data_IF_608677643221
#
_entry.id   IF_608677643221
#
_cell.length_a   1.000
_cell.length_b   1.000
_cell.length_c   1.000
_cell.angle_alpha   90.00
_cell.angle_beta   90.00
_cell.angle_gamma   90.00
#
_symmetry.space_group_name_H-M   'P 1'
#
loop_
_entity.id
_entity.type
_entity.pdbx_description
1 polymer ?
#
# COMPACT_ATOMS: atom_id res chain seq x y z
N UNK A 1 3.36 -1.26 13.50
CA UNK A 1 4.45 -2.10 12.87
C UNK A 1 3.53 -2.51 11.91
N UNK A 2 3.84 -2.49 10.67
CA UNK A 2 3.48 -3.14 8.78
C UNK A 2 4.04 -4.25 8.59
N UNK A 3 3.45 -4.81 8.38
CA UNK A 3 4.03 -6.11 7.36
C UNK A 3 3.62 -6.43 6.03
N UNK A 4 4.88 -6.86 4.75
CA UNK A 4 4.43 -6.81 3.99
C UNK A 4 4.08 -8.52 3.23
N UNK A 5 3.59 -8.13 2.84
CA UNK A 5 2.88 -9.67 2.59
C UNK A 5 2.50 -9.98 0.79
N UNK A 6 3.33 -10.82 0.09
CA UNK A 6 2.89 -11.24 -1.08
C UNK A 6 2.26 -12.41 -1.33
N UNK A 7 1.61 -12.61 -2.63
CA UNK A 7 0.57 -13.82 -2.84
C UNK A 7 2.05 -14.72 -4.19
N UNK A 8 1.87 -15.55 -3.68
CA UNK A 8 2.37 -16.81 -4.97
C UNK A 8 2.24 -15.57 -6.58
N UNK A 9 3.23 -14.82 -6.92
CA UNK A 9 3.42 -14.84 -8.21
C UNK A 9 4.62 -15.70 -8.38
N UNK A 10 4.50 -16.34 -9.68
CA UNK A 10 5.22 -16.97 -10.91
C UNK A 10 6.84 -16.92 -10.17
N UNK A 11 7.40 -18.04 -9.76
CA UNK A 11 9.03 -18.29 -9.17
C UNK A 11 9.86 -17.13 -9.45
N UNK A 12 10.09 -16.99 -10.80
CA UNK A 12 10.65 -15.72 -11.72
C UNK A 12 10.67 -14.47 -11.24
N UNK A 13 9.07 -13.83 -11.09
CA UNK A 13 8.79 -12.53 -10.87
C UNK A 13 9.29 -11.93 -9.23
N UNK A 14 8.57 -13.20 -8.44
CA UNK A 14 9.11 -13.28 -7.40
C UNK A 14 10.69 -13.12 -6.59
N UNK A 15 11.62 -13.52 -7.42
CA UNK A 15 12.95 -13.01 -7.46
C UNK A 15 13.45 -11.58 -7.56
N UNK A 16 12.93 -11.08 -8.63
CA UNK A 16 13.21 -9.89 -9.06
C UNK A 16 12.29 -8.61 -7.70
N UNK A 17 11.20 -9.09 -7.97
CA UNK A 17 10.60 -8.48 -6.90
C UNK A 17 11.45 -8.47 -5.55
N UNK A 18 11.77 -9.51 -5.10
CA UNK A 18 12.36 -9.45 -3.93
C UNK A 18 13.38 -8.54 -3.97
N UNK A 19 14.14 -8.56 -5.05
CA UNK A 19 15.49 -7.72 -5.01
C UNK A 19 15.62 -6.28 -5.20
N UNK A 20 14.41 -5.62 -6.01
CA UNK A 20 14.25 -4.84 -5.93
C UNK A 20 13.68 -3.92 -4.61
N UNK A 21 12.52 -4.72 -4.08
CA UNK A 21 12.44 -4.29 -2.10
C UNK A 21 13.48 -4.29 -1.79
N UNK A 22 14.76 -5.39 -1.63
CA UNK A 22 15.54 -5.51 -0.69
C UNK A 22 16.39 -3.99 -1.04
N UNK A 23 16.52 -3.70 -2.52
CA UNK A 23 17.08 -2.79 -2.95
C UNK A 23 16.65 -1.42 -2.59
N UNK A 24 15.21 -1.08 -2.63
CA UNK A 24 14.89 0.17 -2.35
C UNK A 24 14.93 -0.14 -0.63
N UNK A 25 14.72 -0.40 0.36
CA UNK A 25 14.80 -0.39 1.51
C UNK A 25 16.34 -0.59 2.53
N UNK A 26 17.25 -1.01 1.46
CA UNK A 26 18.72 -0.83 1.98
C UNK A 26 19.34 0.46 1.39
N UNK A 27 19.34 0.96 0.28
CA UNK A 27 19.74 2.08 -0.90
C UNK A 27 19.15 3.30 -1.11
N UNK A 28 18.04 3.20 -0.44
CA UNK A 28 17.02 4.58 -0.52
C UNK A 28 17.26 4.87 1.23
N UNK A 29 17.55 6.20 1.20
CA UNK A 29 17.42 7.11 2.59
C UNK A 29 15.81 7.14 3.70
N UNK A 30 14.86 6.95 1.96
CA UNK A 30 13.44 6.86 2.98
C UNK A 30 13.43 5.45 2.99
N UNK A 31 13.40 4.03 2.57
CA UNK A 31 13.41 3.19 2.34
C UNK A 31 14.15 2.93 3.45
N UNK A 32 15.31 3.28 4.16
CA UNK A 32 15.57 3.00 5.47
C UNK A 32 15.60 3.34 6.31
N UNK A 33 14.48 4.80 6.18
CA UNK A 33 13.45 5.37 7.08
C UNK A 33 12.40 4.33 7.41
N UNK A 34 11.90 3.91 6.54
CA UNK A 34 10.80 3.49 7.17
C UNK A 34 10.92 1.44 7.14
N UNK A 35 11.85 0.58 6.61
CA UNK A 35 12.32 -0.23 7.79
C UNK A 35 12.20 -0.15 9.01
N UNK A 36 12.16 0.51 10.04
CA UNK A 36 12.73 0.93 11.70
C UNK A 36 10.80 0.98 11.66
N UNK A 37 10.00 0.51 10.83
CA UNK A 37 8.29 0.41 11.20
C UNK A 37 7.68 -0.73 10.57
N UNK A 38 8.36 -1.47 9.56
CA UNK A 38 8.22 -2.51 8.76
C UNK A 38 9.00 -3.65 9.20
N UNK A 39 8.45 -4.82 8.96
CA UNK A 39 9.25 -6.00 8.80
C UNK A 39 8.93 -6.39 7.52
N UNK A 40 10.20 -6.08 6.35
CA UNK A 40 10.57 -6.35 5.06
C UNK A 40 10.61 -7.88 4.42
N UNK A 41 10.48 -8.93 5.29
CA UNK A 41 10.28 -10.38 4.91
C UNK A 41 9.08 -10.43 4.85
N UNK A 42 9.35 -11.21 3.04
CA UNK A 42 7.88 -11.60 2.70
C UNK A 42 7.58 -12.88 3.38
N UNK A 43 5.77 -12.75 3.78
CA UNK A 43 5.62 -14.22 4.41
C UNK A 43 4.45 -14.77 3.06
N UNK A 44 5.22 -15.56 2.76
CA UNK A 44 4.18 -16.95 1.42
C UNK A 44 3.41 -17.47 2.31
N UNK A 45 2.09 -17.47 1.70
CA UNK A 45 0.83 -18.37 2.53
C UNK A 45 0.49 -19.20 1.51
N UNK A 46 0.38 -20.58 1.61
CA UNK A 46 -0.90 -21.47 1.11
C UNK A 46 -1.77 -21.57 2.00
N UNK A 47 -2.94 -21.00 1.33
CA UNK A 47 -3.65 -20.64 1.85
C UNK A 47 -5.36 -20.02 1.90
N UNK A 48 -6.43 -19.75 2.51
CA UNK A 48 -7.37 -18.09 2.58
C UNK A 48 -6.49 -17.03 2.65
N UNK A 49 -5.34 -17.13 3.10
CA UNK A 49 -4.70 -15.51 3.06
C UNK A 49 -4.58 -15.13 1.69
N UNK A 50 -4.37 -16.27 0.44
CA UNK A 50 -3.97 -15.96 -0.63
C UNK A 50 -5.42 -14.71 -1.29
N UNK A 51 -6.41 -14.76 -0.52
CA UNK A 51 -7.45 -14.69 -1.55
C UNK A 51 -7.70 -12.77 -0.44
N UNK A 52 -7.35 -12.49 0.46
CA UNK A 52 -6.66 -11.50 1.32
C UNK A 52 -5.88 -10.47 0.34
N UNK A 53 -4.59 -11.02 -0.02
CA UNK A 53 -3.80 -10.49 -0.59
C UNK A 53 -4.24 -9.99 -2.13
N UNK A 54 -4.96 -11.28 -2.78
CA UNK A 54 -5.27 -10.49 -3.94
C UNK A 54 -6.30 -9.06 -3.83
N UNK A 55 -7.32 -9.31 -3.04
CA UNK A 55 -8.32 -8.30 -2.74
C UNK A 55 -7.05 -7.23 -2.23
N UNK A 56 -6.27 -7.02 -1.32
CA UNK A 56 -5.18 -5.80 -1.45
C UNK A 56 -4.79 -6.19 -2.30
N UNK A 57 -4.19 -6.57 -3.84
CA UNK A 57 -3.55 -6.08 -4.99
C UNK A 57 -4.84 -5.45 -6.03
N UNK A 58 -5.94 -5.76 -5.68
CA UNK A 58 -7.31 -5.26 -5.89
C UNK A 58 -7.05 -3.58 -5.47
N UNK A 59 -7.45 -3.74 -4.01
CA UNK A 59 -7.33 -2.20 -3.99
C UNK A 59 -6.18 -1.27 -4.22
N UNK A 60 -4.84 -1.94 -4.08
CA UNK A 60 -3.93 -1.30 -5.06
C UNK A 60 -3.49 -0.80 -6.26
N UNK A 61 -4.46 -1.81 -7.20
CA UNK A 61 -4.72 -1.09 -8.42
C UNK A 61 -5.51 -0.40 -8.87
N UNK A 62 -6.87 -0.20 -7.54
CA UNK A 62 -7.80 0.68 -7.67
C UNK A 62 -7.08 2.12 -7.33
N UNK A 63 -6.44 1.94 -6.26
CA UNK A 63 -5.11 3.65 -6.08
C UNK A 63 -4.77 3.75 -7.13
N UNK A 64 -3.80 3.06 -7.66
CA UNK A 64 -2.96 3.60 -8.78
C UNK A 64 -3.50 4.15 -10.07
N UNK A 65 -4.69 3.43 -10.25
CA UNK A 65 -5.43 3.80 -11.67
C UNK A 65 -6.75 4.57 -11.96
N UNK A 66 -7.67 4.30 -10.44
CA UNK A 66 -8.87 4.77 -9.97
C UNK A 66 -8.86 6.42 -9.38
N UNK A 67 -8.25 6.06 -8.22
CA UNK A 67 -8.11 7.07 -7.17
C UNK A 67 -7.29 8.40 -7.94
N UNK A 68 -8.15 9.80 -7.65
CA UNK A 68 -7.36 10.68 -7.94
C UNK A 68 -7.32 11.84 -6.39
N UNK A 69 -6.16 12.38 -5.70
CA UNK A 69 -6.46 13.07 -4.66
C UNK A 69 -5.63 14.49 -5.56
N UNK A 70 -5.94 15.62 -4.66
CA UNK A 70 -5.57 16.74 -4.64
C UNK A 70 -3.83 16.69 -5.57
N UNK A 71 -3.82 17.19 -7.08
CA UNK A 71 -2.20 17.56 -7.37
C UNK A 71 -1.83 15.92 -8.12
N UNK A 72 -2.65 14.97 -8.55
CA UNK A 72 -2.86 13.99 -9.18
C UNK A 72 -3.07 14.68 -10.39
N UNK A 73 -2.95 14.29 -11.74
CA UNK A 73 -2.91 14.99 -13.24
C UNK A 73 -2.98 13.99 -13.89
N UNK A 74 -2.81 12.99 -13.77
CA UNK A 74 -2.73 11.63 -14.95
C UNK A 74 -4.57 11.52 -14.70
N UNK A 75 -4.77 10.57 -16.41
CA UNK A 75 -6.07 10.55 -16.06
C UNK A 75 -6.38 9.38 -15.10
N UNK A 76 -8.27 9.54 -14.94
CA UNK A 76 -8.44 7.97 -13.91
C UNK A 76 -9.40 7.18 -15.11
N UNK A 77 -9.27 6.03 -14.70
CA UNK A 77 -10.16 4.92 -15.48
C UNK A 77 -11.47 4.95 -14.74
N UNK A 78 -12.59 5.18 -15.99
CA UNK A 78 -13.66 5.63 -15.50
C UNK A 78 -14.44 4.48 -14.82
N UNK A 79 -13.81 3.29 -15.24
CA UNK A 79 -14.77 1.92 -14.95
C UNK A 79 -14.07 1.96 -13.55
N UNK A 80 -13.36 2.12 -13.04
CA UNK A 80 -13.32 1.54 -11.55
C UNK A 80 -13.43 2.64 -10.74
N UNK A 81 -14.25 3.63 -10.82
CA UNK A 81 -15.07 4.66 -10.07
C UNK A 81 -16.11 4.28 -9.01
N UNK A 82 -17.19 2.74 -9.45
CA UNK A 82 -16.99 2.18 -8.11
C UNK A 82 -16.24 1.67 -7.41
N UNK A 83 -15.39 1.43 -7.74
CA UNK A 83 -14.16 0.22 -6.97
C UNK A 83 -13.80 1.82 -5.95
N UNK A 84 -13.70 2.88 -6.30
CA UNK A 84 -12.99 3.94 -5.75
C UNK A 84 -14.08 4.20 -4.59
N UNK A 85 -15.11 4.32 -4.78
CA UNK A 85 -15.60 4.66 -3.33
C UNK A 85 -15.48 3.69 -2.60
N UNK A 86 -15.53 2.46 -2.50
CA UNK A 86 -14.95 1.66 -1.56
C UNK A 86 -13.91 1.83 -0.66
N UNK A 87 -12.60 2.00 -1.96
CA UNK A 87 -11.55 2.00 -1.27
C UNK A 87 -11.46 3.27 -0.05
N UNK A 88 -12.10 4.42 -0.90
CA UNK A 88 -12.80 5.86 -0.38
C UNK A 88 -12.74 5.16 1.51
N UNK A 89 -13.75 4.15 1.84
CA UNK A 89 -14.08 4.19 3.10
C UNK A 89 -13.00 3.11 3.77
N UNK A 90 -12.19 2.27 3.13
CA UNK A 90 -10.97 2.21 3.70
C UNK A 90 -10.28 2.91 4.29
N UNK A 91 -9.84 4.40 4.26
CA UNK A 91 -9.08 5.67 4.58
C UNK A 91 -9.14 5.59 6.02
N UNK A 92 -8.25 5.22 6.88
CA UNK A 92 -8.11 5.55 8.03
C UNK A 92 -7.79 7.12 8.44
N UNK A 93 -9.25 7.92 8.94
CA UNK A 93 -8.82 8.91 9.89
C UNK A 93 -8.32 9.44 10.99
N UNK A 94 -7.44 9.99 11.26
CA UNK A 94 -6.99 9.86 12.85
C UNK A 94 -7.38 11.49 13.43
N UNK A 95 -8.74 11.27 13.78
CA UNK A 95 -8.57 12.57 14.92
C UNK A 95 -7.38 12.42 15.68
N UNK A 96 -6.61 14.04 15.60
CA UNK A 96 -5.63 14.71 16.04
C UNK A 96 -6.40 15.62 17.50
N UNK A 97 -6.56 15.00 18.75
CA UNK A 97 -6.96 15.76 19.65
C UNK A 97 -5.50 17.05 19.80
N UNK A 98 -5.89 17.86 19.10
CA UNK A 98 -4.76 19.22 19.23
C UNK A 98 -4.58 20.07 19.02
N UNK A 99 -6.25 20.98 19.19
CA UNK A 99 -6.58 22.97 19.11
C UNK A 99 -7.66 22.66 20.32
N UNK A 100 -7.41 22.68 21.47
CA UNK A 100 -8.03 23.55 22.53
C UNK A 100 -6.89 24.15 23.35
N UNK A 101 -6.46 25.08 23.17
CA UNK A 101 -5.45 26.04 23.62
C UNK A 101 -5.05 26.93 23.04
N UNK A 102 -5.58 27.83 22.72
CA UNK A 102 -4.60 29.24 23.01
C UNK A 102 -5.70 30.26 21.78
N UNK A 103 -6.80 31.40 22.30
CA UNK A 103 -6.94 32.86 21.85
C UNK A 103 -6.74 33.00 23.30
N UNK A 104 -6.06 34.07 23.29
CA UNK A 104 -6.51 35.22 24.46
C UNK A 104 -7.58 36.15 24.94
#
# INVERSE_FOLDING_TARGET
MGYLVFDELDRSATHILLGQVSSYFVNTRNGRSRSRRIIPEPFFVHSDLTTLIQTADIVAYVVSWGLRIRRMTAPARDELRPLVNLVHQLQFQRETEGAIGSTA
#
